data_IF_354864927249
#
_entry.id   IF_354864927249
#
_cell.length_a   1.000
_cell.length_b   1.000
_cell.length_c   1.000
_cell.angle_alpha   90.00
_cell.angle_beta   90.00
_cell.angle_gamma   90.00
#
_symmetry.space_group_name_H-M   'P 1'
#
loop_
_entity.id
_entity.type
_entity.pdbx_description
1 polymer ?
#
# COMPACT_ATOMS: atom_id res chain seq x y z
N UNK A 1 -21.44 -44.27 -23.64
CA UNK A 1 -21.52 -43.82 -21.64
C UNK A 1 -20.78 -42.91 -21.90
N UNK A 2 -21.71 -41.65 -21.44
CA UNK A 2 -20.99 -40.23 -20.98
C UNK A 2 -20.96 -40.15 -19.84
N UNK A 3 -20.23 -40.29 -18.92
CA UNK A 3 -20.49 -40.08 -17.80
C UNK A 3 -20.34 -39.16 -16.69
N UNK A 4 -21.79 -38.10 -16.54
CA UNK A 4 -21.75 -37.13 -16.41
C UNK A 4 -21.21 -36.88 -15.12
N UNK A 5 -19.77 -36.37 -15.13
CA UNK A 5 -19.34 -35.63 -13.99
C UNK A 5 -19.83 -34.62 -13.65
N UNK A 6 -20.42 -35.68 -11.95
CA UNK A 6 -21.11 -34.34 -11.05
C UNK A 6 -20.14 -33.13 -10.80
N UNK A 7 -21.34 -32.29 -10.53
CA UNK A 7 -21.30 -30.35 -10.65
C UNK A 7 -19.89 -30.55 -8.84
N UNK A 8 -19.77 -31.48 -8.06
CA UNK A 8 -18.65 -31.49 -7.04
C UNK A 8 -17.40 -32.09 -7.40
N UNK A 9 -17.51 -33.29 -8.57
CA UNK A 9 -15.85 -33.59 -9.34
C UNK A 9 -15.29 -32.45 -10.02
N UNK A 10 -15.98 -31.76 -11.03
CA UNK A 10 -15.73 -30.25 -11.25
C UNK A 10 -15.04 -29.09 -10.68
N UNK A 11 -15.86 -29.60 -9.55
CA UNK A 11 -15.23 -28.46 -8.49
C UNK A 11 -14.18 -28.51 -7.74
N UNK A 12 -13.99 -30.21 -7.67
CA UNK A 12 -12.46 -30.27 -6.73
C UNK A 12 -11.19 -30.11 -7.94
N UNK A 13 -11.80 -29.89 -9.09
CA UNK A 13 -10.49 -30.05 -10.12
C UNK A 13 -10.62 -28.98 -10.07
N UNK A 14 -11.23 -27.54 -10.52
CA UNK A 14 -11.04 -26.79 -10.45
C UNK A 14 -10.49 -25.78 -9.79
N UNK A 15 -10.41 -26.02 -8.35
CA UNK A 15 -9.73 -25.96 -6.92
C UNK A 15 -8.12 -26.29 -6.93
N UNK A 16 -8.12 -27.67 -7.88
CA UNK A 16 -6.62 -28.48 -7.66
C UNK A 16 -5.46 -27.21 -8.42
N UNK A 17 -6.68 -27.41 -9.72
CA UNK A 17 -5.86 -26.47 -10.74
C UNK A 17 -5.35 -25.29 -10.27
N UNK A 18 -6.12 -24.24 -9.77
CA UNK A 18 -6.01 -22.82 -8.85
C UNK A 18 -4.85 -23.46 -8.08
N UNK A 19 -4.83 -24.25 -7.33
CA UNK A 19 -3.13 -24.20 -6.31
C UNK A 19 -2.38 -24.43 -6.92
N UNK A 20 -2.65 -25.67 -8.21
CA UNK A 20 -1.74 -25.79 -9.02
C UNK A 20 -0.52 -24.49 -9.73
N UNK A 21 -1.48 -24.07 -10.69
CA UNK A 21 -1.27 -22.66 -11.22
C UNK A 21 -0.80 -21.68 -10.57
N UNK A 22 -1.31 -21.61 -9.38
CA UNK A 22 -1.14 -20.75 -7.78
C UNK A 22 0.84 -20.38 -7.68
N UNK A 23 1.32 -21.32 -8.11
CA UNK A 23 2.79 -21.62 -7.43
C UNK A 23 3.55 -21.03 -8.78
N UNK A 24 2.86 -21.11 -9.47
CA UNK A 24 3.92 -20.64 -11.26
C UNK A 24 4.03 -19.13 -11.15
N UNK A 25 5.57 -19.03 -11.70
CA UNK A 25 5.80 -17.92 -12.22
C UNK A 25 4.99 -16.47 -13.15
N UNK A 26 4.79 -15.49 -13.23
CA UNK A 26 3.83 -14.76 -13.84
C UNK A 26 3.96 -14.79 -15.07
N UNK A 27 5.02 -15.06 -15.29
CA UNK A 27 6.27 -14.88 -16.79
C UNK A 27 5.22 -16.27 -17.51
N UNK A 28 5.34 -17.48 -16.56
CA UNK A 28 4.89 -19.06 -16.96
C UNK A 28 3.22 -19.10 -17.19
N UNK A 29 2.29 -17.87 -16.56
CA UNK A 29 1.05 -18.08 -16.02
C UNK A 29 1.02 -17.38 -17.35
N UNK A 30 1.42 -15.90 -17.73
CA UNK A 30 1.04 -14.91 -19.34
C UNK A 30 0.86 -15.61 -20.36
N UNK A 31 2.17 -16.84 -20.54
CA UNK A 31 2.02 -18.05 -21.89
C UNK A 31 0.80 -19.02 -21.59
N UNK A 32 0.87 -19.20 -20.73
CA UNK A 32 -0.29 -20.56 -20.18
C UNK A 32 -1.88 -19.86 -20.81
N UNK A 33 -1.73 -18.25 -21.21
CA UNK A 33 -3.34 -17.90 -21.89
C UNK A 33 -3.37 -18.47 -23.05
N UNK A 34 -2.30 -18.98 -23.85
CA UNK A 34 -2.37 -19.56 -24.79
C UNK A 34 -2.22 -21.19 -25.21
N UNK A 35 -2.61 -21.70 -24.43
CA UNK A 35 -2.53 -23.02 -24.18
C UNK A 35 -3.89 -23.89 -23.94
N UNK A 36 -4.93 -23.04 -23.52
CA UNK A 36 -6.60 -23.30 -24.24
C UNK A 36 -7.36 -22.52 -23.24
N UNK A 37 -8.55 -22.26 -23.52
CA UNK A 37 -9.52 -21.21 -23.75
C UNK A 37 -9.90 -21.52 -21.79
N UNK A 38 -9.83 -22.06 -21.08
CA UNK A 38 -10.00 -22.60 -19.98
C UNK A 38 -8.94 -22.27 -18.68
N UNK A 39 -7.57 -22.23 -19.08
CA UNK A 39 -6.16 -21.81 -18.63
C UNK A 39 -6.36 -19.99 -19.07
N UNK A 40 -6.95 -19.41 -19.95
CA UNK A 40 -6.91 -18.07 -20.39
C UNK A 40 -7.89 -17.45 -19.24
N UNK A 41 -9.17 -18.03 -18.96
CA UNK A 41 -9.82 -17.63 -17.93
C UNK A 41 -9.45 -18.03 -16.55
N UNK A 42 -9.02 -18.78 -16.57
CA UNK A 42 -8.37 -18.91 -14.91
C UNK A 42 -7.40 -17.57 -14.51
N UNK A 43 -6.51 -17.75 -15.52
CA UNK A 43 -5.47 -16.91 -15.47
C UNK A 43 -6.07 -15.01 -14.86
N UNK A 44 -6.92 -15.15 -15.63
CA UNK A 44 -7.79 -13.98 -15.83
C UNK A 44 -9.00 -13.51 -14.22
N UNK A 45 -9.26 -14.88 -13.77
CA UNK A 45 -10.46 -14.59 -12.79
C UNK A 45 -9.66 -14.05 -11.15
N UNK A 46 -10.03 -13.38 -10.95
CA UNK A 46 -9.99 -12.47 -9.87
C UNK A 46 -9.68 -13.01 -8.53
N UNK A 47 -10.15 -14.41 -8.49
CA UNK A 47 -10.08 -14.80 -7.00
C UNK A 47 -8.44 -15.68 -7.04
N UNK A 48 -8.34 -16.29 -8.28
CA UNK A 48 -7.34 -17.16 -8.72
C UNK A 48 -5.84 -15.96 -8.48
N UNK A 49 -5.85 -14.52 -9.22
CA UNK A 49 -5.22 -13.83 -9.29
C UNK A 49 -4.81 -13.41 -7.65
N UNK A 50 -5.67 -13.14 -6.79
CA UNK A 50 -5.55 -12.75 -5.19
C UNK A 50 -4.15 -14.50 -4.62
N UNK A 51 -5.47 -15.48 -5.00
CA UNK A 51 -4.54 -16.54 -4.31
C UNK A 51 -2.99 -16.67 -4.90
N UNK A 52 -3.04 -16.38 -5.70
CA UNK A 52 -1.28 -16.06 -6.54
C UNK A 52 -0.58 -15.34 -6.22
N UNK A 53 -0.81 -13.93 -5.97
CA UNK A 53 -0.80 -12.76 -5.40
C UNK A 53 -0.19 -12.90 -4.28
N UNK A 54 -1.11 -13.73 -3.18
CA UNK A 54 -0.76 -14.10 -2.08
C UNK A 54 0.49 -15.16 -1.48
N UNK A 55 0.91 -15.96 -2.89
CA UNK A 55 1.75 -16.94 -2.86
C UNK A 55 3.43 -16.33 -3.08
N UNK A 56 3.02 -15.34 -4.23
CA UNK A 56 4.21 -14.48 -5.09
C UNK A 56 5.43 -13.86 -4.03
N UNK A 57 6.19 -14.27 -4.39
CA UNK A 57 7.10 -13.51 -3.20
C UNK A 57 7.70 -11.85 -3.71
N UNK A 58 8.15 -11.25 -2.62
CA UNK A 58 8.34 -10.06 -3.07
C UNK A 58 9.33 -9.78 -3.73
N UNK A 59 9.70 -8.81 -4.34
CA UNK A 59 11.06 -8.87 -5.40
C UNK A 59 11.55 -7.56 -4.71
N UNK A 60 12.36 -7.18 -4.57
CA UNK A 60 13.61 -5.95 -3.89
C UNK A 60 14.22 -5.52 -5.60
N UNK A 61 13.61 -4.31 -5.87
CA UNK A 61 14.63 -3.43 -6.79
C UNK A 61 15.42 -2.68 -6.01
N UNK A 62 16.78 -2.39 -6.19
CA UNK A 62 17.18 -1.09 -6.28
C UNK A 62 16.64 -0.04 -7.48
N UNK A 63 15.96 1.14 -6.51
CA UNK A 63 15.56 2.18 -7.45
C UNK A 63 16.61 3.02 -8.34
N UNK A 64 16.51 2.99 -9.59
CA UNK A 64 17.83 4.13 -10.04
C UNK A 64 17.82 5.02 -9.18
N UNK A 65 19.28 5.57 -8.86
CA UNK A 65 19.03 6.61 -8.43
C UNK A 65 18.69 7.83 -9.39
N UNK A 66 17.66 8.35 -8.39
CA UNK A 66 17.09 9.59 -9.33
C UNK A 66 18.33 10.07 -10.05
N UNK A 67 19.02 10.54 -11.41
CA UNK A 67 19.46 11.47 -11.74
C UNK A 67 18.25 12.54 -11.72
N UNK A 68 18.09 13.98 -10.84
CA UNK A 68 17.39 14.96 -11.28
C UNK A 68 17.29 15.62 -12.26
N UNK A 69 16.61 15.16 -13.42
CA UNK A 69 16.02 15.37 -14.67
C UNK A 69 14.65 15.50 -14.20
N UNK A 70 14.26 16.72 -13.36
CA UNK A 70 13.12 17.62 -13.68
C UNK A 70 11.99 17.20 -14.90
N UNK A 71 12.37 16.94 -15.50
CA UNK A 71 11.47 17.25 -16.73
C UNK A 71 11.94 15.70 -17.27
N UNK A 72 10.54 15.28 -17.65
CA UNK A 72 9.74 14.01 -18.44
C UNK A 72 9.72 12.62 -17.65
N UNK A 73 9.52 13.10 -16.29
CA UNK A 73 9.65 11.48 -16.15
C UNK A 73 8.09 11.08 -15.06
N UNK A 74 7.35 9.74 -15.12
CA UNK A 74 6.22 10.08 -14.11
C UNK A 74 7.03 9.22 -12.56
N UNK A 75 6.49 9.80 -11.85
CA UNK A 75 7.09 9.42 -10.22
C UNK A 75 5.81 8.49 -9.22
N UNK A 76 6.56 7.57 -9.04
CA UNK A 76 5.99 6.67 -8.13
C UNK A 76 5.28 6.95 -6.73
N UNK A 77 4.00 6.48 -6.52
CA UNK A 77 3.52 7.01 -5.71
C UNK A 77 3.46 5.41 -4.50
N UNK A 78 3.15 4.64 -5.25
CA UNK A 78 2.64 3.05 -4.44
C UNK A 78 3.06 2.16 -5.42
N UNK A 79 3.72 1.15 -4.64
CA UNK A 79 3.96 -0.36 -5.35
C UNK A 79 3.75 -1.33 -4.93
N UNK A 80 2.34 -2.32 -5.03
CA UNK A 80 1.78 -3.11 -4.66
C UNK A 80 1.42 -3.74 -5.43
N UNK A 81 2.29 -4.72 -6.38
CA UNK A 81 1.95 -5.48 -7.82
C UNK A 81 1.72 -4.64 -8.57
N UNK A 82 0.92 -3.81 -8.75
CA UNK A 82 1.00 -2.73 -9.40
C UNK A 82 2.05 -1.52 -9.18
N UNK A 83 1.96 -0.53 -10.65
CA UNK A 83 2.72 0.51 -9.59
C UNK A 83 2.01 1.62 -10.09
N UNK A 84 1.19 2.65 -8.55
CA UNK A 84 0.37 4.06 -9.04
C UNK A 84 1.72 5.13 -9.24
N UNK A 85 1.44 5.70 -10.41
CA UNK A 85 2.02 6.69 -10.70
C UNK A 85 1.63 8.07 -11.51
N UNK A 86 2.50 9.38 -11.45
CA UNK A 86 2.00 10.48 -11.65
C UNK A 86 2.95 11.52 -12.54
N UNK A 87 2.60 12.12 -13.53
CA UNK A 87 3.55 13.07 -13.93
C UNK A 87 3.17 14.62 -13.91
N UNK A 88 3.76 15.40 -13.60
CA UNK A 88 3.57 17.40 -13.46
C UNK A 88 3.35 17.53 -14.96
N UNK A 89 2.81 17.97 -14.95
CA UNK A 89 2.17 18.96 -16.61
C UNK A 89 2.22 20.30 -16.26
N UNK A 90 3.44 20.99 -16.62
CA UNK A 90 3.26 22.68 -16.38
C UNK A 90 2.64 22.97 -17.43
N UNK A 91 1.12 23.38 -16.77
CA UNK A 91 0.25 24.23 -18.22
C UNK A 91 -0.05 25.45 -17.58
N UNK A 92 0.68 26.85 -17.83
CA UNK A 92 0.45 28.12 -17.34
C UNK A 92 1.04 27.84 -15.72
N UNK A 93 0.28 28.60 -15.21
CA UNK A 93 0.51 28.98 -13.92
C UNK A 93 0.45 28.17 -12.72
N UNK A 94 -0.77 26.88 -13.01
CA UNK A 94 -0.71 25.86 -12.38
C UNK A 94 -0.73 23.79 -12.78
N UNK A 95 0.22 23.42 -12.36
CA UNK A 95 0.90 22.03 -12.32
C UNK A 95 -0.81 21.42 -12.68
N UNK A 96 -0.64 20.70 -13.98
CA UNK A 96 -1.38 19.52 -13.81
C UNK A 96 -0.89 18.48 -13.77
N UNK A 97 -1.87 17.10 -13.16
CA UNK A 97 -1.51 16.46 -12.68
C UNK A 97 -1.94 15.13 -13.17
N UNK A 98 -1.36 14.20 -14.08
CA UNK A 98 -1.86 12.96 -14.62
C UNK A 98 -1.63 11.72 -14.33
N UNK A 99 -2.60 11.21 -13.70
CA UNK A 99 -1.95 9.69 -13.26
C UNK A 99 -2.47 8.50 -13.89
N UNK A 100 -1.64 7.55 -13.79
CA UNK A 100 -1.82 5.96 -13.91
C UNK A 100 -1.20 5.23 -13.16
N UNK A 101 -2.25 3.93 -13.59
CA UNK A 101 -1.60 2.64 -12.72
C UNK A 101 -0.70 1.44 -14.16
N UNK A 102 0.18 0.99 -13.61
CA UNK A 102 1.38 -0.08 -14.57
C UNK A 102 1.03 -1.17 -13.73
N UNK A 103 0.81 -2.33 -14.90
CA UNK A 103 1.51 -3.45 -14.84
C UNK A 103 2.96 -3.63 -15.01
N UNK A 104 3.98 -3.88 -14.86
CA UNK A 104 5.01 -4.12 -14.82
C UNK A 104 5.56 -5.32 -15.71
N UNK A 105 4.33 -6.32 -15.62
CA UNK A 105 4.74 -7.88 -15.80
C UNK A 105 3.80 -8.28 -17.37
N UNK A 106 2.70 -7.02 -17.25
CA UNK A 106 1.74 -7.18 -18.64
C UNK A 106 2.40 -6.31 -19.62
N UNK A 107 3.34 -5.05 -18.81
CA UNK A 107 3.35 -4.03 -20.47
C UNK A 107 2.35 -3.24 -20.51
N UNK A 108 1.49 -2.87 -19.63
CA UNK A 108 0.44 -2.06 -19.38
C UNK A 108 -0.20 -1.19 -18.75
N UNK A 109 -0.93 -0.02 -18.99
CA UNK A 109 -0.87 0.94 -18.77
C UNK A 109 -2.69 1.35 -18.34
N UNK A 110 -3.49 2.11 -17.52
CA UNK A 110 -4.43 2.66 -17.17
C UNK A 110 -4.41 4.22 -16.47
N UNK A 111 -4.85 4.72 -17.37
CA UNK A 111 -4.55 6.12 -17.30
C UNK A 111 -5.98 6.30 -15.99
N UNK A 112 -6.13 7.48 -14.82
CA UNK A 112 -6.74 7.17 -13.57
C UNK A 112 -7.66 8.59 -14.32
N UNK A 113 -8.91 8.35 -14.82
CA UNK A 113 -9.93 9.60 -14.55
C UNK A 113 -9.24 11.08 -13.39
N UNK A 114 -9.89 12.16 -14.13
CA UNK A 114 -9.62 13.32 -13.25
C UNK A 114 -10.92 13.22 -11.69
N UNK A 115 -10.66 13.57 -10.80
CA UNK A 115 -11.11 14.24 -9.57
C UNK A 115 -11.46 15.17 -10.02
N UNK A 116 -13.04 15.73 -9.79
CA UNK A 116 -13.78 17.10 -9.37
C UNK A 116 -13.07 17.75 -8.37
N UNK A 117 -12.43 16.87 -7.73
CA UNK A 117 -11.41 18.11 -6.40
C UNK A 117 -9.96 17.68 -6.53
N UNK A 118 -9.13 18.78 -6.16
CA UNK A 118 -7.59 18.65 -6.44
C UNK A 118 -7.51 17.55 -5.25
N UNK A 119 -6.68 16.50 -5.91
CA UNK A 119 -5.90 15.29 -5.16
C UNK A 119 -4.52 15.93 -4.96
N UNK A 120 -4.69 15.58 -3.20
CA UNK A 120 -3.63 15.82 -2.62
C UNK A 120 -2.70 14.71 -2.49
N UNK A 121 -3.34 13.56 -2.01
CA UNK A 121 -2.48 12.75 -2.61
C UNK A 121 -3.59 11.12 -2.48
N UNK A 122 -2.75 9.95 -3.14
CA UNK A 122 -3.66 8.70 -3.56
C UNK A 122 -2.35 7.65 -3.07
N UNK A 123 -3.84 6.77 -2.77
CA UNK A 123 -3.00 5.27 -2.29
C UNK A 123 -3.71 4.09 -3.05
N UNK A 124 -3.05 3.40 -3.58
CA UNK A 124 -3.82 1.92 -3.68
C UNK A 124 -3.82 0.77 -2.90
N UNK A 125 -5.25 0.72 -2.42
CA UNK A 125 -5.60 -0.60 -1.60
C UNK A 125 -5.82 -1.72 -2.49
N UNK A 126 -4.84 -2.81 -2.04
CA UNK A 126 -5.16 -4.49 -2.40
C UNK A 126 -5.58 -5.09 -1.04
N UNK A 127 -6.33 -5.52 -0.99
CA UNK A 127 -6.68 -6.41 -0.17
C UNK A 127 -7.17 -7.89 -0.45
N UNK A 128 -6.37 -8.66 -1.24
CA UNK A 128 -7.17 -9.89 -2.00
C UNK A 128 -7.94 -10.92 -0.72
N UNK A 129 -7.80 -10.77 0.21
CA UNK A 129 -9.19 -11.33 1.69
C UNK A 129 -10.01 -11.24 1.19
N UNK A 130 -10.70 -9.68 0.97
CA UNK A 130 -11.73 -9.01 0.69
C UNK A 130 -12.31 -9.21 -0.66
N UNK A 131 -10.95 -9.40 -1.75
CA UNK A 131 -10.79 -8.81 -3.10
C UNK A 131 -10.81 -8.01 -3.47
N UNK A 132 -10.11 -6.92 -3.06
CA UNK A 132 -10.64 -5.44 -3.83
C UNK A 132 -9.04 -4.63 -3.84
N UNK A 133 -9.35 -4.01 -4.95
CA UNK A 133 -8.62 -3.61 -5.77
C UNK A 133 -8.86 -1.78 -6.32
N UNK A 134 -8.54 -0.67 -5.28
CA UNK A 134 -9.23 0.35 -5.39
C UNK A 134 -7.94 1.23 -5.45
N UNK A 135 -8.26 2.65 -5.37
CA UNK A 135 -7.79 3.62 -5.21
C UNK A 135 -8.28 4.45 -3.90
N UNK A 136 -7.57 5.19 -2.83
CA UNK A 136 -8.20 5.89 -1.99
C UNK A 136 -7.32 7.35 -2.37
N UNK A 137 -7.90 8.56 -2.65
CA UNK A 137 -7.25 9.43 -2.71
C UNK A 137 -7.97 10.65 -1.66
N UNK A 138 -7.20 11.39 -1.05
CA UNK A 138 -7.14 12.99 -0.62
C UNK A 138 -7.51 14.06 -1.31
N UNK A 139 -8.59 14.54 -1.08
CA UNK A 139 -8.61 15.44 -1.77
C UNK A 139 -9.14 16.79 -1.05
N UNK A 140 -8.70 18.08 -1.35
CA UNK A 140 -9.14 19.17 -0.98
C UNK A 140 -10.55 19.75 -1.46
N UNK A 141 -11.58 19.58 -0.53
CA UNK A 141 -13.01 19.89 -0.77
C UNK A 141 -12.58 21.45 -1.17
N UNK A 142 -13.15 21.86 -2.20
CA UNK A 142 -13.29 23.67 -2.50
C UNK A 142 -14.68 24.00 -1.61
N UNK A 143 -15.10 25.63 -1.35
CA UNK A 143 -15.40 26.03 -0.86
C UNK A 143 -16.49 25.52 0.58
N UNK A 144 -16.01 24.83 1.29
CA UNK A 144 -16.44 24.51 2.78
C UNK A 144 -15.60 25.70 4.00
N UNK A 145 -16.01 26.29 4.49
CA UNK A 145 -15.58 27.61 5.16
C UNK A 145 -14.77 26.71 6.30
N UNK A 146 -14.68 25.24 6.76
CA UNK A 146 -13.69 24.56 7.59
C UNK A 146 -12.33 23.86 7.12
N UNK A 147 -12.22 24.01 5.64
CA UNK A 147 -10.97 23.27 5.13
C UNK A 147 -10.84 21.76 5.37
N UNK A 148 -11.80 20.97 4.88
CA UNK A 148 -11.88 19.57 5.23
C UNK A 148 -11.11 19.02 4.03
N UNK A 149 -10.51 18.22 4.27
CA UNK A 149 -9.78 16.88 3.36
C UNK A 149 -11.31 16.33 3.69
N UNK A 150 -11.65 16.04 1.88
CA UNK A 150 -12.33 15.19 1.65
C UNK A 150 -11.17 13.70 1.52
N UNK A 151 -11.97 12.85 1.18
CA UNK A 151 -11.65 11.51 0.55
C UNK A 151 -12.68 11.06 -0.56
N UNK A 152 -12.07 10.49 -1.56
CA UNK A 152 -13.30 9.73 -2.86
C UNK A 152 -12.29 8.33 -3.13
N UNK A 153 -13.25 7.51 -3.38
CA UNK A 153 -12.75 5.68 -4.16
C UNK A 153 -12.90 5.60 -5.61
N UNK A 154 -11.90 4.86 -6.32
CA UNK A 154 -11.90 4.59 -7.36
C UNK A 154 -11.79 2.90 -7.39
N UNK A 155 -12.87 2.57 -7.68
CA UNK A 155 -13.52 0.71 -8.02
C UNK A 155 -12.81 0.27 -8.77
N UNK A 156 -10.94 -0.35 -8.80
CA UNK A 156 -10.29 -0.67 -10.42
C UNK A 156 -10.72 -1.58 -10.78
N UNK A 157 -11.74 -2.32 -10.16
CA UNK A 157 -12.82 -3.78 -10.46
C UNK A 157 -14.18 -3.90 -11.20
N UNK A 158 -13.93 -2.38 -11.73
CA UNK A 158 -15.43 -2.28 -12.39
C UNK A 158 -15.38 -2.93 -13.73
N UNK A 159 -16.23 -3.84 -14.09
CA UNK A 159 -16.33 -4.98 -14.95
C UNK A 159 -16.73 -3.81 -16.14
N UNK A 160 -17.46 -3.07 -16.41
CA UNK A 160 -17.97 -2.28 -17.56
C UNK A 160 -16.76 -1.42 -17.99
N UNK A 161 -15.81 -0.98 -17.18
CA UNK A 161 -14.88 -0.41 -17.46
C UNK A 161 -14.65 1.24 -17.37
N UNK A 162 -16.18 1.74 -17.22
CA UNK A 162 -16.04 3.04 -16.67
C UNK A 162 -15.57 3.36 -15.05
N UNK A 163 -14.55 4.00 -14.95
CA UNK A 163 -13.77 4.56 -13.87
C UNK A 163 -14.81 5.88 -12.69
N UNK A 164 -15.08 5.92 -12.25
CA UNK A 164 -15.68 6.97 -11.61
C UNK A 164 -15.16 7.45 -9.74
N UNK A 165 -14.84 8.45 -9.88
CA UNK A 165 -14.52 8.88 -8.21
C UNK A 165 -16.21 8.66 -7.57
N UNK A 166 -15.58 8.02 -6.40
CA UNK A 166 -17.09 8.28 -5.76
C UNK A 166 -16.44 8.67 -4.42
N UNK A 167 -17.09 9.64 -4.13
CA UNK A 167 -17.11 10.70 -2.33
C UNK A 167 -17.49 10.07 -1.23
N UNK A 168 -16.48 10.28 -0.55
CA UNK A 168 -17.34 9.40 0.93
C UNK A 168 -17.48 10.66 1.71
N UNK A 169 -19.33 10.27 2.14
CA UNK A 169 -19.61 10.75 3.32
C UNK A 169 -18.82 11.11 4.83
N UNK A 170 -18.97 12.21 4.92
CA UNK A 170 -17.74 12.58 6.24
C UNK A 170 -18.85 13.36 7.02
N UNK A 171 -19.12 12.71 8.17
CA UNK A 171 -19.66 13.90 9.19
C UNK A 171 -19.17 14.96 9.62
N UNK A 172 -20.04 16.34 9.48
CA UNK A 172 -19.84 17.91 9.64
C UNK A 172 -18.86 18.04 11.01
N UNK A 173 -18.70 16.97 11.85
CA UNK A 173 -18.00 17.03 12.89
C UNK A 173 -17.17 15.79 13.51
N UNK A 174 -16.69 15.01 12.23
CA UNK A 174 -15.95 13.75 11.86
C UNK A 174 -14.65 14.01 12.99
N UNK A 175 -14.12 15.28 12.40
CA UNK A 175 -12.60 15.71 13.34
C UNK A 175 -12.69 16.73 14.64
N UNK A 176 -13.70 16.74 15.11
CA UNK A 176 -13.57 17.60 16.25
C UNK A 176 -13.18 18.86 16.00
N UNK A 177 -12.07 19.64 16.66
CA UNK A 177 -11.47 20.44 16.36
C UNK A 177 -10.11 20.27 15.86
N UNK A 178 -10.00 19.51 15.16
CA UNK A 178 -8.65 18.88 14.88
C UNK A 178 -8.28 19.14 13.21
N UNK A 179 -7.26 20.71 13.32
CA UNK A 179 -6.91 21.09 12.06
C UNK A 179 -5.69 20.57 11.51
N UNK A 180 -5.88 20.48 9.92
CA UNK A 180 -4.82 20.47 9.04
C UNK A 180 -3.72 21.89 9.69
N UNK A 181 -2.37 21.14 9.06
CA UNK A 181 -1.44 22.31 8.70
C UNK A 181 -1.54 22.98 7.42
N UNK A 182 -2.15 24.08 7.48
CA UNK A 182 -3.14 24.79 6.25
C UNK A 182 -1.68 25.33 5.50
N UNK A 183 -0.78 25.81 5.98
CA UNK A 183 0.17 26.59 5.69
C UNK A 183 1.38 25.94 4.58
N UNK A 184 1.06 24.63 4.84
CA UNK A 184 2.05 23.86 3.81
C UNK A 184 1.39 22.37 2.79
N UNK A 185 0.33 22.82 2.49
CA UNK A 185 -0.84 22.27 1.58
C UNK A 185 -0.37 22.23 0.24
N UNK A 186 0.69 21.32 -0.26
CA UNK A 186 1.27 20.84 -1.28
C UNK A 186 0.62 19.33 -1.84
N UNK A 187 0.21 18.92 -2.96
CA UNK A 187 0.09 17.76 -3.79
C UNK A 187 1.21 17.34 -3.34
N UNK A 188 1.34 15.62 -2.96
CA UNK A 188 1.79 15.02 -2.72
C UNK A 188 3.48 14.69 -2.02
N UNK A 189 2.91 16.32 -1.08
CA UNK A 189 3.84 16.13 0.07
C UNK A 189 3.87 15.28 1.28
N UNK A 190 4.88 15.22 1.93
CA UNK A 190 4.88 14.32 3.05
C UNK A 190 3.90 14.55 4.29
N UNK A 191 3.34 15.44 4.38
CA UNK A 191 2.50 15.79 4.89
C UNK A 191 1.17 14.85 5.27
N UNK A 192 0.88 13.63 3.86
CA UNK A 192 0.02 13.36 3.93
C UNK A 192 0.88 11.68 3.88
N UNK A 193 0.29 10.70 4.74
CA UNK A 193 0.78 9.41 4.62
C UNK A 193 -0.28 8.33 4.64
N UNK A 194 -0.33 7.29 3.51
CA UNK A 194 -1.79 6.46 3.88
C UNK A 194 -0.96 4.78 4.26
N UNK A 195 -1.68 4.63 4.93
CA UNK A 195 -1.22 2.67 4.85
C UNK A 195 -2.84 1.69 5.26
N UNK A 196 -2.56 1.06 4.40
CA UNK A 196 -3.63 -0.05 4.70
C UNK A 196 -3.43 -1.67 4.97
N UNK A 197 -5.10 -2.16 5.71
CA UNK A 197 -4.96 -3.26 6.39
C UNK A 197 -6.00 -4.09 6.41
N UNK A 198 -6.05 -5.12 5.49
CA UNK A 198 -7.72 -5.82 5.72
C UNK A 198 -8.63 -4.75 5.46
N UNK A 199 -8.95 -4.72 3.85
CA UNK A 199 -9.99 -3.09 3.97
C UNK A 199 -10.06 -2.44 5.08
N UNK A 200 -9.21 -1.88 5.37
CA UNK A 200 -9.38 -0.56 6.15
C UNK A 200 -8.07 0.07 5.61
N UNK A 201 -8.13 1.63 4.90
CA UNK A 201 -7.22 2.50 5.22
C UNK A 201 -7.23 2.90 6.31
N UNK A 202 -5.91 3.84 6.53
CA UNK A 202 -5.33 5.01 7.44
C UNK A 202 -4.57 5.76 6.87
N UNK A 203 -5.40 7.11 6.80
CA UNK A 203 -4.67 8.17 6.38
C UNK A 203 -4.20 9.21 7.67
N UNK A 204 -3.10 9.46 7.38
CA UNK A 204 -2.28 9.89 8.54
C UNK A 204 -2.00 11.69 7.72
N UNK A 205 -2.22 12.83 8.47
CA UNK A 205 -1.58 13.87 8.54
C UNK A 205 -1.31 14.42 9.54
N UNK A 206 -0.54 15.67 9.16
CA UNK A 206 0.03 16.42 10.63
C UNK A 206 -1.34 17.94 10.78
N UNK A 207 -1.23 17.83 12.31
CA UNK A 207 -2.30 18.58 12.78
C UNK A 207 -1.52 19.84 12.75
N UNK A 208 -1.98 21.42 13.13
CA UNK A 208 -1.62 22.37 13.74
C UNK A 208 -0.89 22.03 15.50
N UNK A 209 -1.43 21.07 15.73
CA UNK A 209 -0.98 21.03 17.08
C UNK A 209 0.23 19.88 17.23
N UNK A 210 1.03 20.09 15.99
CA UNK A 210 2.32 18.90 16.53
C UNK A 210 1.74 17.16 16.80
N UNK A 211 0.39 17.05 16.33
CA UNK A 211 -0.22 15.80 16.52
C UNK A 211 -0.56 15.43 15.28
N UNK A 212 -0.54 13.78 14.83
CA UNK A 212 -0.53 13.13 13.93
C UNK A 212 -1.82 12.79 14.00
N UNK A 213 -2.90 13.44 13.07
CA UNK A 213 -4.26 13.21 12.79
C UNK A 213 -4.58 11.74 12.00
N UNK A 214 -5.26 11.17 12.19
CA UNK A 214 -5.11 9.54 11.27
C UNK A 214 -7.17 9.42 11.34
N UNK A 215 -7.35 9.70 10.29
CA UNK A 215 -8.09 9.38 9.59
C UNK A 215 -8.67 7.91 9.36
N UNK A 216 -10.19 6.85 9.63
CA UNK A 216 -9.86 5.34 9.48
C UNK A 216 -11.34 5.33 7.99
N UNK A 217 -10.64 4.96 7.45
CA UNK A 217 -11.75 4.12 6.15
C UNK A 217 -12.14 2.69 5.68
N UNK A 218 -13.27 2.49 5.66
CA UNK A 218 -14.07 1.23 5.57
C UNK A 218 -13.43 1.14 3.81
N UNK A 219 -12.58 0.24 3.66
CA UNK A 219 -12.62 0.39 2.12
C UNK A 219 -13.76 -1.20 1.60
N UNK A 220 -14.14 -1.68 2.39
CA UNK A 220 -14.62 -2.90 1.79
C UNK A 220 -16.41 -2.01 1.46
N UNK A 221 -16.81 -1.38 2.84
CA UNK A 221 -18.00 -0.42 2.28
C UNK A 221 -17.77 0.78 1.76
N UNK A 222 -16.82 1.25 1.20
CA UNK A 222 -16.60 2.48 0.80
C UNK A 222 -16.79 3.37 1.36
N UNK A 223 -16.53 3.60 2.84
CA UNK A 223 -17.52 4.77 4.02
C UNK A 223 -16.00 4.87 5.08
N UNK A 224 -16.71 6.49 5.31
CA UNK A 224 -15.66 6.80 6.72
C UNK A 224 -16.02 5.86 8.36
N UNK A 225 -14.96 5.61 8.73
CA UNK A 225 -15.31 4.77 9.69
C UNK A 225 -14.68 6.22 11.17
N UNK A 226 -14.18 6.73 11.29
CA UNK A 226 -13.81 7.83 12.53
C UNK A 226 -12.63 8.54 12.12
N UNK A 227 -12.49 9.57 13.26
CA UNK A 227 -10.47 10.38 13.61
C UNK A 227 -10.14 9.56 15.00
N UNK A 228 -8.90 9.70 14.77
CA UNK A 228 -8.44 9.74 16.07
C UNK A 228 -6.90 10.87 16.13
N UNK A 229 -6.31 11.38 17.40
CA UNK A 229 -5.48 11.90 17.12
C UNK A 229 -4.42 10.75 17.94
N UNK A 230 -3.15 11.13 17.30
CA UNK A 230 -1.92 10.48 18.07
C UNK A 230 -0.74 11.12 18.39
N UNK A 231 -1.25 11.88 19.68
CA UNK A 231 0.07 13.20 20.44
C UNK A 231 1.02 12.10 20.69
N UNK A 232 1.83 12.35 20.23
CA UNK A 232 3.32 12.19 20.90
C UNK A 232 4.54 12.45 19.60
N UNK A 233 5.36 13.17 20.48
CA UNK A 233 6.73 13.78 20.08
C UNK A 233 7.31 12.30 20.00
N UNK A 234 7.51 11.27 20.43
CA UNK A 234 8.41 9.91 20.53
C UNK A 234 7.74 9.17 19.23
N UNK A 235 7.00 9.35 18.52
CA UNK A 235 7.13 8.29 16.85
C UNK A 235 6.50 9.70 15.80
N UNK A 236 7.11 9.86 14.91
CA UNK A 236 6.55 10.50 13.77
C UNK A 236 5.70 9.33 12.89
N UNK A 237 5.55 9.69 11.27
CA UNK A 237 4.28 8.98 10.63
C UNK A 237 5.32 7.96 10.00
N UNK A 238 6.55 8.43 10.23
CA UNK A 238 7.32 7.52 9.62
C UNK A 238 7.96 6.18 10.36
N UNK A 239 7.38 6.20 11.17
CA UNK A 239 7.46 4.89 12.42
C UNK A 239 6.33 4.14 12.43
N UNK A 240 5.28 4.47 11.40
CA UNK A 240 4.34 3.72 11.07
C UNK A 240 4.08 2.38 10.68
N UNK A 241 3.79 1.48 11.34
CA UNK A 241 3.63 -0.09 10.45
C UNK A 241 2.80 -0.90 10.89
N UNK A 242 2.29 -2.10 10.39
CA UNK A 242 1.56 -2.67 10.04
C UNK A 242 1.47 -4.08 11.07
N UNK A 243 0.95 -4.07 12.43
CA UNK A 243 1.46 -5.09 13.17
C UNK A 243 0.64 -5.89 13.39
N UNK A 244 0.65 -7.06 13.24
CA UNK A 244 -0.51 -8.35 13.50
C UNK A 244 -1.85 -7.54 12.44
N UNK A 245 -1.77 -7.05 11.35
CA UNK A 245 -2.52 -6.19 10.51
C UNK A 245 -3.41 -4.78 10.81
N UNK A 246 -3.05 -4.86 12.30
CA UNK A 246 -3.94 -3.05 12.50
C UNK A 246 -2.50 -2.42 12.31
N UNK A 247 -3.16 -0.70 12.63
CA UNK A 247 -1.92 0.12 12.12
C UNK A 247 -1.59 0.59 14.01
N UNK A 248 0.37 0.42 13.57
CA UNK A 248 0.66 0.70 14.65
C UNK A 248 1.91 1.99 14.37
N UNK A 249 2.66 2.09 15.46
CA UNK A 249 3.52 2.95 15.49
C UNK A 249 5.33 2.21 15.84
N UNK A 250 6.04 2.03 15.74
CA UNK A 250 7.08 1.31 15.97
C UNK A 250 8.61 2.01 16.13
N UNK A 251 9.14 2.20 17.11
CA UNK A 251 10.61 2.37 17.40
C UNK A 251 11.56 1.50 18.19
N UNK A 252 13.08 1.77 17.83
CA UNK A 252 13.58 1.08 18.71
C UNK A 252 14.38 2.20 19.20
N UNK A 253 14.16 1.41 20.79
CA UNK A 253 15.44 2.50 21.76
C UNK A 253 16.05 1.34 22.50
N UNK A 254 17.35 1.43 22.64
CA UNK A 254 18.46 0.65 22.72
C UNK A 254 18.07 -0.66 22.39
N UNK A 255 17.76 -1.35 22.74
CA UNK A 255 17.69 -3.22 22.60
C UNK A 255 16.25 -3.58 22.58
N UNK A 256 15.35 -2.68 22.70
CA UNK A 256 14.10 -2.57 22.69
C UNK A 256 13.18 -2.17 21.51
N UNK A 257 12.54 -2.90 21.12
CA UNK A 257 11.04 -2.46 19.82
C UNK A 257 9.84 -1.84 21.07
N UNK A 258 9.84 -0.55 20.78
CA UNK A 258 8.60 0.19 21.49
C UNK A 258 7.44 0.45 20.66
N UNK A 259 6.34 -0.83 20.40
CA UNK A 259 5.52 -0.96 19.97
C UNK A 259 4.14 -0.01 20.47
N UNK A 260 3.14 0.46 19.51
CA UNK A 260 2.16 1.30 20.24
C UNK A 260 1.55 0.90 19.26
N UNK A 261 -0.10 0.25 19.49
CA UNK A 261 -1.31 -0.54 18.70
C UNK A 261 -2.55 0.14 18.85
N UNK A 262 -2.71 0.35 17.67
CA UNK A 262 -4.31 1.14 17.53
C UNK A 262 -5.28 -0.24 17.81
N UNK A 263 -5.85 -0.46 18.68
CA UNK A 263 -6.52 -1.73 19.07
C UNK A 263 -8.34 -1.91 18.71
N UNK A 264 -8.56 -1.07 18.78
CA UNK A 264 -10.39 -0.69 18.82
C UNK A 264 -10.61 0.23 18.03
N UNK A 265 -11.53 0.35 16.65
CA UNK A 265 -12.04 1.46 15.94
C UNK A 265 -13.50 0.59 15.86
N UNK A 266 -14.44 -0.09 16.81
CA UNK A 266 -15.57 -0.18 16.42
C UNK A 266 -16.35 1.38 16.31
N UNK A 267 -17.68 1.45 15.32
CA UNK A 267 -18.32 2.45 15.06
C UNK A 267 -18.73 3.70 16.20
N UNK A 268 -18.21 3.08 17.82
CA UNK A 268 -18.41 3.63 18.58
C UNK A 268 -17.73 4.71 19.55
N UNK A 269 -16.18 3.82 19.40
CA UNK A 269 -14.85 4.28 20.35
C UNK A 269 -13.55 3.75 19.61
N UNK A 270 -12.65 5.11 18.80
CA UNK A 270 -11.47 4.51 18.54
C UNK A 270 -10.54 4.40 19.41
N UNK A 271 -9.47 3.41 20.35
CA UNK A 271 -8.85 3.45 21.07
C UNK A 271 -7.44 2.96 21.06
N UNK A 272 -6.34 3.74 21.09
CA UNK A 272 -5.01 3.11 21.73
C UNK A 272 -4.78 2.20 22.59
N UNK A 273 -3.86 0.96 22.60
CA UNK A 273 -3.62 0.34 23.77
C UNK A 273 -3.35 0.86 24.61
N UNK A 274 -3.35 0.66 26.00
CA UNK A 274 -2.95 1.32 27.31
C UNK A 274 -1.65 1.00 27.42
N UNK A 275 -1.08 0.04 27.04
CA UNK A 275 0.31 -0.78 27.45
C UNK A 275 0.86 -0.63 25.41
N UNK A 276 2.51 -0.32 26.01
CA UNK A 276 3.21 -0.43 25.31
C UNK A 276 3.55 -1.58 24.88
N UNK A 277 3.77 -2.15 23.88
CA UNK A 277 4.36 -3.40 23.62
C UNK A 277 5.62 -3.41 23.72
N UNK A 278 6.84 -4.01 24.39
CA UNK A 278 8.00 -3.93 24.14
C UNK A 278 8.63 -5.17 23.64
N UNK A 279 9.25 -5.55 23.07
CA UNK A 279 9.81 -6.53 22.33
C UNK A 279 11.97 -6.43 22.26
N UNK A 280 12.14 -7.36 23.60
CA UNK A 280 13.53 -7.10 23.17
C UNK A 280 14.40 -7.73 21.85
N UNK A 281 15.27 -7.00 21.51
CA UNK A 281 16.32 -7.25 20.27
C UNK A 281 17.56 -8.08 20.98
N UNK A 282 18.00 -9.24 21.62
CA UNK A 282 19.13 -9.91 21.84
C UNK A 282 20.27 -9.56 21.30
N UNK A 283 19.94 -9.50 19.76
CA UNK A 283 21.09 -9.56 19.06
C UNK A 283 21.72 -8.11 19.07
N UNK A 284 21.23 -6.91 19.29
CA UNK A 284 21.29 -5.41 19.65
C UNK A 284 22.24 -5.96 21.28
N UNK A 285 23.50 -5.90 21.06
CA UNK A 285 24.34 -5.37 22.12
C UNK A 285 24.36 -4.36 21.79
N UNK A 286 25.02 -3.35 23.11
CA UNK A 286 25.02 -2.00 23.77
C UNK A 286 26.03 -1.30 22.92
N UNK A 287 27.12 -2.41 22.23
CA UNK A 287 28.23 -1.79 21.75
C UNK A 287 28.52 -1.26 20.33
N UNK A 288 27.16 -1.42 19.24
CA UNK A 288 26.87 -1.10 18.43
C UNK A 288 26.40 0.37 18.00
N UNK A 289 27.17 0.98 16.99
CA UNK A 289 26.43 1.97 16.75
C UNK A 289 25.45 2.03 15.95
N UNK A 290 24.55 0.72 15.69
CA UNK A 290 23.76 0.28 14.22
C UNK A 290 22.30 1.22 14.61
N UNK A 291 22.46 2.31 13.62
CA UNK A 291 20.86 2.68 13.82
C UNK A 291 20.05 1.37 13.12
N UNK A 292 18.65 1.58 13.40
CA UNK A 292 17.82 0.83 13.12
C UNK A 292 16.17 1.45 12.74
N UNK A 293 15.96 1.33 11.13
CA UNK A 293 14.61 1.51 11.87
C UNK A 293 13.39 0.27 11.48
N UNK A 294 12.42 0.14 11.85
CA UNK A 294 11.56 -1.40 11.74
C UNK A 294 10.82 -0.94 10.38
N UNK A 295 10.36 -2.08 9.43
CA UNK A 295 10.21 -1.59 7.79
C UNK A 295 8.12 -2.34 8.32
N UNK A 296 8.27 -3.74 8.75
CA UNK A 296 6.89 -4.40 8.87
C UNK A 296 7.29 -5.30 10.20
N UNK A 297 6.04 -5.29 10.72
CA UNK A 297 6.00 -6.76 11.87
C UNK A 297 4.62 -7.64 10.98
N UNK A 298 5.57 -8.54 10.42
CA UNK A 298 4.58 -9.90 9.99
C UNK A 298 4.41 -11.22 10.60
N UNK A 299 3.50 -11.07 11.73
CA UNK A 299 3.05 -12.47 12.34
C UNK A 299 3.97 -12.70 13.41
N UNK A 300 4.99 -13.47 12.94
CA UNK A 300 6.59 -13.92 14.04
C UNK A 300 7.94 -13.42 13.62
N UNK A 301 7.62 -12.46 12.78
CA UNK A 301 8.70 -11.55 11.87
C UNK A 301 8.82 -10.21 11.99
N UNK A 302 9.70 -9.70 11.93
CA UNK A 302 10.21 -8.26 12.24
C UNK A 302 10.80 -7.88 11.04
N UNK A 303 10.92 -7.30 9.91
CA UNK A 303 11.53 -6.82 9.48
C UNK A 303 11.90 -5.21 9.54
N UNK A 304 13.36 -5.29 9.18
CA UNK A 304 13.77 -3.74 9.94
C UNK A 304 15.19 -3.59 8.44
N UNK A 305 15.31 -2.24 8.39
CA UNK A 305 16.61 -1.78 8.08
C UNK A 305 17.40 -1.23 9.40
N UNK A 306 18.61 -1.87 8.92
CA UNK A 306 19.69 -1.22 9.39
C UNK A 306 21.17 -1.15 9.04
N UNK A 307 21.76 0.06 9.45
CA UNK A 307 23.02 1.01 8.96
C UNK A 307 23.58 1.13 9.64
N UNK A 308 24.87 0.96 9.29
CA UNK A 308 26.10 1.58 10.41
C UNK A 308 27.19 2.37 8.77
N UNK A 309 27.50 3.49 9.27
CA UNK A 309 28.10 4.25 8.27
C UNK A 309 27.73 4.61 6.85
N UNK A 310 28.56 4.32 6.29
CA UNK A 310 27.45 4.31 4.65
C UNK A 310 26.98 2.50 4.20
N UNK A 311 26.85 1.72 4.91
CA UNK A 311 26.09 0.53 4.69
C UNK A 311 25.24 0.13 5.19
N UNK A 312 24.09 0.29 4.15
CA UNK A 312 22.70 -0.24 4.80
C UNK A 312 22.35 -1.75 4.39
N UNK A 313 21.40 -2.52 5.12
CA UNK A 313 20.91 -3.94 5.12
C UNK A 313 19.76 -4.37 5.57
N UNK A 314 18.48 -4.83 5.07
CA UNK A 314 17.38 -5.14 5.30
C UNK A 314 17.88 -6.93 6.06
N UNK A 315 16.86 -6.36 6.82
CA UNK A 315 17.17 -8.01 8.13
C UNK A 315 15.46 -8.43 8.00
N UNK A 316 15.11 -9.37 8.64
CA UNK A 316 14.11 -9.94 9.86
C UNK A 316 14.82 -10.45 10.81
N UNK A 317 13.99 -10.35 11.38
CA UNK A 317 14.32 -11.17 12.73
C UNK A 317 13.17 -12.11 12.86
N UNK A 318 13.15 -13.46 13.18
CA UNK A 318 12.17 -14.40 14.19
C UNK A 318 12.14 -14.02 15.67
N UNK A 319 10.72 -13.47 16.06
CA UNK A 319 10.76 -13.82 17.31
C UNK A 319 10.70 -15.06 18.05
N UNK A 320 10.30 -16.45 17.13
CA UNK A 320 10.13 -17.72 17.74
C UNK A 320 11.38 -18.31 18.01
N UNK A 321 12.46 -17.73 16.75
CA UNK A 321 13.58 -18.79 17.07
C UNK A 321 14.90 -17.57 17.16
N UNK A 322 14.22 -16.29 17.48
CA UNK A 322 15.67 -15.87 17.74
C UNK A 322 16.39 -15.20 16.65
N UNK A 323 16.35 -15.64 15.47
CA UNK A 323 17.23 -15.78 14.47
C UNK A 323 17.15 -14.33 14.09
N UNK A 324 17.93 -13.90 13.52
CA UNK A 324 18.42 -12.95 12.39
C UNK A 324 18.78 -13.14 10.98
N UNK A 325 18.13 -12.99 9.98
CA UNK A 325 18.18 -13.00 8.78
C UNK A 325 18.04 -11.95 7.79
N UNK A 326 19.50 -11.85 7.08
CA UNK A 326 19.74 -10.78 5.81
C UNK A 326 19.01 -10.75 5.00
N UNK A 327 17.65 -9.99 3.99
CA UNK A 327 17.46 -10.34 3.06
C UNK A 327 18.37 -9.52 1.94
N UNK A 328 18.62 -8.36 2.13
CA UNK A 328 19.46 -7.36 1.27
C UNK A 328 20.91 -7.27 1.98
N UNK A 329 21.77 -7.27 1.76
CA UNK A 329 23.50 -7.30 2.15
C UNK A 329 23.96 -5.50 1.30
N UNK A 330 24.36 -5.00 2.54
CA UNK A 330 25.75 -4.17 1.73
C UNK A 330 25.36 -2.89 0.67
N UNK A 331 24.08 -2.64 0.64
CA UNK A 331 23.69 -1.58 -0.21
C UNK A 331 24.68 -0.27 0.47
N UNK A 332 24.29 1.05 -0.47
CA UNK A 332 24.96 2.17 -0.01
C UNK A 332 23.60 3.05 0.71
N UNK A 333 23.84 3.59 1.90
CA UNK A 333 22.98 4.48 2.19
C UNK A 333 21.88 5.31 1.73
N UNK A 334 22.41 5.93 0.47
CA UNK A 334 21.28 6.47 -0.77
C UNK A 334 20.65 5.33 -1.39
N UNK A 335 21.12 4.12 -1.21
CA UNK A 335 20.35 3.26 -2.40
C UNK A 335 18.80 3.30 -1.71
N UNK A 336 17.80 3.42 -2.56
CA UNK A 336 16.41 3.21 -2.35
C UNK A 336 15.93 1.92 -2.65
N UNK A 337 15.05 1.53 -2.27
CA UNK A 337 14.47 0.15 -2.49
C UNK A 337 13.20 -0.10 -2.77
N UNK A 338 12.66 -0.47 -3.70
CA UNK A 338 11.19 -0.84 -4.38
C UNK A 338 10.96 -2.53 -3.96
N UNK A 339 10.15 -2.25 -3.04
CA UNK A 339 9.26 -3.73 -2.84
C UNK A 339 7.87 -4.10 -3.80
N UNK A 340 8.06 -5.03 -4.95
CA UNK A 340 7.50 -5.26 -5.64
C UNK A 340 6.84 -6.76 -5.50
N UNK A 341 5.51 -7.15 -5.61
CA UNK A 341 5.52 -8.69 -5.97
C UNK A 341 4.50 -8.59 -7.21
N UNK A 342 5.46 -8.96 -8.18
CA UNK A 342 4.48 -9.55 -9.39
C UNK A 342 3.26 -10.34 -9.50
N UNK A 343 2.61 -9.82 -10.36
CA UNK A 343 1.10 -10.26 -10.00
C UNK A 343 0.72 -10.18 -11.69
N UNK A 344 -0.82 -10.63 -11.55
CA UNK A 344 -1.54 -11.03 -12.64
C UNK A 344 -2.95 -10.04 -12.58
N UNK A 345 -2.47 -9.00 -11.52
CA UNK A 345 -3.63 -7.81 -11.62
C UNK A 345 -3.65 -7.16 -13.28
N UNK A 346 -5.02 -7.25 -13.86
CA UNK A 346 -5.18 -6.14 -14.48
C UNK A 346 -6.83 -5.36 -14.45
N UNK A 347 -7.16 -4.22 -14.95
CA UNK A 347 -8.08 -3.25 -14.87
C UNK A 347 -8.97 -3.44 -16.55
N UNK A 348 -9.90 -3.88 -16.62
CA UNK A 348 -10.96 -2.89 -17.61
C UNK A 348 -10.75 -1.82 -18.45
N UNK A 349 -10.21 -1.78 -20.16
CA UNK A 349 -9.07 -0.53 -20.17
C UNK A 349 -7.79 -0.76 -20.28
N UNK A 350 -6.80 -1.17 -19.56
CA UNK A 350 -5.75 -1.83 -19.58
C UNK A 350 -4.89 -1.56 -20.98
N UNK A 351 -4.08 -0.97 -21.67
CA UNK A 351 -3.59 -1.12 -23.05
C UNK A 351 -1.88 -0.80 -22.76
N UNK A 352 -1.60 -1.60 -24.14
CA UNK A 352 -0.18 -1.58 -24.15
C UNK A 352 0.60 -0.24 -24.22
N UNK A 353 1.74 -0.38 -23.16
CA UNK A 353 2.34 1.31 -22.62
C UNK A 353 3.24 1.22 -23.94
N UNK A 354 2.57 2.22 -25.05
CA UNK A 354 3.12 2.42 -26.08
C UNK A 354 4.65 3.54 -25.77
N UNK A 355 4.76 3.58 -25.05
CA UNK A 355 6.02 4.47 -24.41
C UNK A 355 7.45 3.47 -24.61
N UNK A 356 7.27 2.51 -24.22
CA UNK A 356 8.09 1.38 -23.75
C UNK A 356 8.39 0.39 -24.90
N UNK A 357 8.22 0.86 -26.18
CA UNK A 357 8.40 -0.36 -27.37
C UNK A 357 9.32 0.83 -28.06
N UNK A 358 10.98 0.49 -27.33
CA UNK A 358 11.80 0.65 -28.24
C UNK A 358 13.09 0.38 -27.66
#
# INVERSE_FOLDING_TARGET
>A
MMTILTSSSIFLLKEIIFEMLSYLPVKSLLRFKCVCKHWNATTQDFQFICLHFKRCPVLINKKPLEIESYATGFIILSTIGLILEYLICWVASSPNFIYRIRNPEMHQILEIPDSQNPILNMHMVVDTDNQLLKLLSVIHVIGDPGLPLGYEVLDLRNEEGTYSWQTLDLPKESRGETTILQNRICRHSTLFKIVDAIGTAYSMWDTTNSHIGIDIVDMVNDSYIGHTTFPNGFYSKDDCILWKRKLSFAKVVKDEVHVMVLEDYNKQQIKWAEAKLIIKLPFLKEVVQEQIKVLVGRRSKLCFSRWNWDKKSICTYDFKTGKVTTIVSSCNNSDLFEFITPCLFACKGMHADRLVSN
#
